data_IF_248239262991
#
_entry.id   IF_248239262991
#
_cell.length_a   1.000
_cell.length_b   1.000
_cell.length_c   1.000
_cell.angle_alpha   90.00
_cell.angle_beta   90.00
_cell.angle_gamma   90.00
#
_symmetry.space_group_name_H-M   'P 1'
#
loop_
_entity.id
_entity.type
_entity.pdbx_description
1 polymer ?
#
# COMPACT_ATOMS: atom_id res chain seq x y z
N UNK A 1 -4.51 9.94 -24.10
CA UNK A 1 -2.92 9.80 -23.13
C UNK A 1 -3.15 10.26 -21.86
N UNK A 2 -4.07 9.89 -20.78
CA UNK A 2 -3.93 10.47 -18.95
C UNK A 2 -3.02 9.08 -19.16
N UNK A 3 -1.94 9.59 -18.68
CA UNK A 3 -1.14 8.69 -17.09
C UNK A 3 -2.14 8.82 -16.08
N UNK A 4 -2.81 8.17 -15.52
CA UNK A 4 -2.78 8.66 -14.30
C UNK A 4 -1.67 8.19 -13.45
N UNK A 5 -0.77 9.38 -12.98
CA UNK A 5 0.51 9.33 -12.24
C UNK A 5 0.19 8.09 -11.26
N UNK A 6 0.92 7.32 -10.78
CA UNK A 6 1.35 6.39 -9.73
C UNK A 6 0.88 7.28 -8.41
N UNK A 7 -0.16 6.86 -7.45
CA UNK A 7 -0.39 7.49 -6.34
C UNK A 7 0.50 7.18 -4.92
N UNK A 8 1.38 7.58 -4.90
CA UNK A 8 2.18 7.51 -3.59
C UNK A 8 0.99 6.61 -2.15
N UNK A 9 1.42 5.33 -2.18
CA UNK A 9 0.56 4.86 -1.14
C UNK A 9 0.82 5.53 0.47
N UNK A 10 0.14 5.70 1.38
CA UNK A 10 0.20 6.00 2.82
C UNK A 10 0.95 4.77 3.40
N UNK A 11 1.73 4.86 4.17
CA UNK A 11 2.53 4.11 4.55
C UNK A 11 3.64 3.63 3.91
N UNK A 12 4.78 4.52 3.45
CA UNK A 12 5.87 4.08 2.59
C UNK A 12 6.83 3.51 3.64
N UNK A 13 6.72 3.46 4.77
CA UNK A 13 7.61 2.56 5.71
C UNK A 13 7.07 0.99 5.36
N UNK A 14 5.65 0.69 4.98
CA UNK A 14 5.11 -0.32 4.82
C UNK A 14 4.69 -1.18 3.26
N UNK A 15 4.63 0.04 2.35
CA UNK A 15 4.47 -0.44 0.91
C UNK A 15 5.35 0.89 0.15
N UNK A 16 5.86 -0.31 -0.42
CA UNK A 16 6.96 0.36 -1.90
C UNK A 16 5.85 0.13 -3.44
N UNK A 17 5.93 1.37 -4.17
CA UNK A 17 5.39 1.11 -5.28
C UNK A 17 6.20 1.26 -6.18
N UNK A 18 6.82 0.62 -7.28
CA UNK A 18 7.27 0.30 -8.46
C UNK A 18 7.11 0.90 -9.56
N UNK A 19 7.72 3.01 -9.53
CA UNK A 19 6.99 3.53 -10.24
C UNK A 19 6.92 2.74 -11.83
N UNK A 20 7.46 2.07 -12.75
CA UNK A 20 7.51 1.81 -13.81
C UNK A 20 6.43 1.10 -14.38
N UNK A 21 5.96 0.13 -13.88
CA UNK A 21 4.38 -0.32 -13.58
C UNK A 21 3.48 -0.34 -12.24
N UNK A 22 3.60 0.17 -11.39
CA UNK A 22 2.85 0.52 -10.41
C UNK A 22 2.53 -0.70 -9.61
N UNK A 23 3.80 -1.81 -9.70
CA UNK A 23 3.89 -3.03 -8.52
C UNK A 23 3.76 -2.66 -7.57
N UNK A 24 2.82 -2.78 -6.41
CA UNK A 24 2.96 -2.87 -4.77
C UNK A 24 3.58 -4.18 -4.50
N UNK A 25 4.96 -3.66 -3.54
CA UNK A 25 5.92 -4.25 -2.98
C UNK A 25 5.72 -4.22 -1.20
N UNK A 26 5.18 -5.56 -0.54
CA UNK A 26 5.34 -5.01 0.92
C UNK A 26 6.61 -5.33 1.41
N UNK A 27 6.93 -3.98 2.21
CA UNK A 27 8.09 -3.92 2.66
C UNK A 27 8.17 -4.42 4.14
N UNK A 28 6.96 -4.28 5.15
CA UNK A 28 6.78 -4.73 6.40
C UNK A 28 5.63 -5.51 6.43
N UNK A 29 5.05 -6.84 7.21
CA UNK A 29 4.23 -7.57 6.90
C UNK A 29 3.38 -7.68 8.18
N UNK A 30 4.06 -6.99 9.43
CA UNK A 30 3.60 -6.54 10.61
C UNK A 30 4.08 -5.83 10.71
N UNK A 31 3.63 -4.63 10.31
CA UNK A 31 3.81 -3.21 10.96
C UNK A 31 3.41 -3.09 12.39
N UNK A 32 3.81 -1.95 12.80
CA UNK A 32 3.57 -1.02 14.45
C UNK A 32 2.24 -1.13 14.17
N UNK A 33 1.38 -1.18 15.38
CA UNK A 33 0.11 -0.55 15.53
C UNK A 33 -0.20 1.09 15.28
N UNK A 34 0.65 1.66 15.42
CA UNK A 34 0.88 3.04 15.14
C UNK A 34 0.55 3.60 13.35
N UNK A 35 0.97 2.14 12.79
CA UNK A 35 1.11 2.17 11.24
C UNK A 35 -0.16 1.81 10.72
N UNK A 36 -1.01 1.26 11.42
CA UNK A 36 -2.13 0.64 11.09
C UNK A 36 -3.10 1.04 10.70
N UNK A 37 -3.62 2.69 10.84
CA UNK A 37 -4.63 3.47 10.63
C UNK A 37 -3.91 3.59 9.18
N UNK A 38 -2.44 3.92 8.41
CA UNK A 38 -2.48 4.17 7.22
C UNK A 38 -2.55 3.01 6.04
N UNK A 39 -2.17 2.03 7.07
CA UNK A 39 -2.13 0.66 5.84
C UNK A 39 -3.21 0.17 5.89
N UNK A 40 -4.69 0.63 6.43
CA UNK A 40 -5.91 0.58 6.70
C UNK A 40 -6.48 1.52 5.55
N UNK A 41 -5.76 3.01 5.09
CA UNK A 41 -6.15 3.50 4.35
C UNK A 41 -5.48 3.56 2.88
N UNK A 42 -3.78 2.41 2.75
CA UNK A 42 -3.32 2.42 1.45
C UNK A 42 -4.31 1.37 0.98
N UNK A 43 -4.78 0.40 1.57
CA UNK A 43 -5.70 -0.85 1.06
C UNK A 43 -6.89 0.15 0.45
N UNK A 44 -7.47 0.99 1.00
CA UNK A 44 -8.71 2.35 0.29
C UNK A 44 -8.16 2.38 -0.74
N UNK A 45 -6.59 3.17 -0.87
CA UNK A 45 -7.13 3.93 -1.60
C UNK A 45 -6.28 2.97 -3.06
N UNK A 46 -5.95 2.18 -2.57
CA UNK A 46 -5.28 1.23 -3.70
C UNK A 46 -6.15 0.66 -5.30
N UNK A 47 -6.12 1.35 -6.51
CA UNK A 47 -7.63 1.76 -7.32
C UNK A 47 -7.21 -0.27 -8.34
N UNK A 48 -5.71 -0.99 -7.58
CA UNK A 48 -6.02 -2.26 -8.15
C UNK A 48 -6.52 -3.41 -7.19
N UNK A 49 -6.84 -2.93 -6.03
CA UNK A 49 -6.66 -3.74 -4.62
C UNK A 49 -5.81 -5.04 -3.93
N UNK A 50 -4.48 -4.43 -4.59
CA UNK A 50 -3.80 -5.31 -4.78
C UNK A 50 -3.56 -5.41 -2.83
N UNK A 51 -3.61 -4.72 -2.21
CA UNK A 51 -3.56 -4.63 -0.60
C UNK A 51 -5.11 -5.61 0.27
N UNK A 52 -4.37 -6.75 0.77
CA UNK A 52 -5.31 -7.58 1.49
C UNK A 52 -5.15 -7.28 2.89
N UNK A 53 -5.91 -7.21 3.86
CA UNK A 53 -5.78 -7.17 5.16
C UNK A 53 -5.82 -8.53 5.70
N UNK A 54 -4.66 -9.10 6.64
CA UNK A 54 -5.51 -10.05 6.95
C UNK A 54 -5.06 -10.05 9.09
N UNK A 55 -5.78 -10.42 10.06
CA UNK A 55 -5.62 -10.27 11.31
C UNK A 55 -4.82 -11.33 11.71
N UNK A 56 -3.52 -11.43 12.03
CA UNK A 56 -2.44 -12.30 12.98
C UNK A 56 -3.24 -12.34 14.10
N UNK A 57 -3.66 -13.81 14.13
CA UNK A 57 -4.48 -14.36 15.53
C UNK A 57 -3.23 -15.32 16.59
#
# INVERSE_FOLDING_TARGET
MLRYGAMALPAPDVFDQREADGIVILLDAEPAESLHGSVREAATMCPAAAIELGESS
#
